data_IF_449776134535
#
_entry.id   IF_449776134535
#
_cell.length_a   1.000
_cell.length_b   1.000
_cell.length_c   1.000
_cell.angle_alpha   90.00
_cell.angle_beta   90.00
_cell.angle_gamma   90.00
#
_symmetry.space_group_name_H-M   'P 1'
#
loop_
_entity.id
_entity.type
_entity.pdbx_description
1 polymer ?
#
# COMPACT_ATOMS: atom_id res chain seq x y z
N UNK A 1 10.07 20.57 23.36
CA UNK A 1 9.62 20.06 22.23
C UNK A 1 8.03 20.07 21.88
N UNK A 2 7.66 20.38 20.64
CA UNK A 2 6.22 20.27 20.55
C UNK A 2 5.77 19.19 21.74
N UNK A 3 4.38 19.27 21.99
CA UNK A 3 3.57 18.34 22.45
C UNK A 3 2.73 17.54 21.50
N UNK A 4 3.05 16.55 21.34
CA UNK A 4 2.69 15.28 19.50
C UNK A 4 1.38 15.11 20.00
N UNK A 5 0.59 14.43 18.50
CA UNK A 5 -0.88 14.08 19.17
C UNK A 5 -1.16 13.31 19.46
N UNK A 6 -0.17 12.16 19.97
CA UNK A 6 -0.29 10.80 20.34
C UNK A 6 0.04 10.65 22.19
N UNK A 7 0.33 11.88 22.67
CA UNK A 7 0.12 12.08 24.12
C UNK A 7 -0.94 12.03 24.58
N UNK A 8 -2.11 12.29 23.42
CA UNK A 8 -3.36 11.78 24.14
C UNK A 8 -3.79 10.69 24.44
N UNK A 9 -3.06 9.81 24.31
CA UNK A 9 -3.03 8.37 24.59
C UNK A 9 -2.20 7.66 25.03
N UNK A 10 -0.80 8.35 25.10
CA UNK A 10 0.04 7.65 26.19
C UNK A 10 0.92 8.51 27.62
N UNK A 11 -0.16 9.83 27.75
CA UNK A 11 0.45 10.66 29.05
C UNK A 11 -1.17 11.12 30.07
N UNK A 12 -0.62 11.16 31.38
CA UNK A 12 -2.07 11.05 32.10
C UNK A 12 -2.32 10.07 32.87
N UNK A 13 -2.81 10.28 34.11
CA UNK A 13 -3.56 9.55 34.79
C UNK A 13 -4.56 8.12 33.92
N UNK A 14 -5.57 9.44 33.45
CA UNK A 14 -6.71 8.65 32.64
C UNK A 14 -6.27 7.49 31.75
N UNK A 15 -4.81 8.03 31.30
CA UNK A 15 -4.73 7.13 29.69
C UNK A 15 -4.54 5.95 30.53
N UNK A 16 -4.06 5.52 31.24
CA UNK A 16 -3.73 3.87 31.67
C UNK A 16 -4.16 2.44 31.18
N UNK A 17 -5.24 2.95 30.64
CA UNK A 17 -6.10 2.05 29.98
C UNK A 17 -5.18 1.94 28.53
N UNK A 18 -5.20 3.20 28.21
CA UNK A 18 -4.50 3.18 26.33
C UNK A 18 -3.25 2.65 26.76
N UNK A 19 -2.22 3.03 27.95
CA UNK A 19 -1.22 2.58 27.78
C UNK A 19 -0.92 0.86 28.25
N UNK A 20 -1.61 0.45 28.84
CA UNK A 20 -1.58 -1.14 29.00
C UNK A 20 -2.14 -1.68 27.57
N UNK A 21 -2.88 -1.41 26.59
CA UNK A 21 -2.97 -1.73 25.26
C UNK A 21 -1.96 -1.61 24.65
N UNK A 22 -1.16 -0.38 25.13
CA UNK A 22 0.17 -0.27 24.19
C UNK A 22 1.12 -0.93 24.24
N UNK A 23 0.97 -1.03 25.57
CA UNK A 23 2.09 -2.07 26.19
C UNK A 23 2.11 -3.86 25.46
N UNK A 24 0.69 -4.05 25.55
CA UNK A 24 0.63 -5.31 24.79
C UNK A 24 0.91 -5.20 23.27
N UNK A 25 1.29 -3.97 22.58
CA UNK A 25 1.58 -4.14 21.17
C UNK A 25 3.07 -3.98 20.79
N UNK A 26 3.80 -4.17 22.39
CA UNK A 26 5.54 -4.22 22.58
C UNK A 26 5.83 -3.09 23.20
N UNK A 27 5.02 -1.78 23.23
CA UNK A 27 5.64 -0.94 24.03
C UNK A 27 6.32 -0.33 25.11
N UNK A 28 7.02 0.14 25.73
CA UNK A 28 8.12 0.23 26.94
C UNK A 28 7.83 1.58 27.50
N UNK A 29 8.17 2.12 28.57
CA UNK A 29 8.06 3.44 28.88
C UNK A 29 8.46 4.07 28.74
N UNK A 30 10.07 3.77 27.95
CA UNK A 30 10.34 4.87 27.18
C UNK A 30 10.00 4.73 25.66
N UNK A 31 9.31 4.28 25.43
CA UNK A 31 8.52 4.57 23.92
C UNK A 31 7.44 5.35 23.89
N UNK A 32 6.90 5.96 25.37
CA UNK A 32 5.74 6.76 25.36
C UNK A 32 5.71 8.12 25.28
N UNK A 33 7.39 8.27 25.65
CA UNK A 33 8.48 9.91 25.19
C UNK A 33 8.37 10.07 23.63
N UNK A 34 8.19 8.95 23.08
CA UNK A 34 8.78 9.14 21.29
C UNK A 34 7.52 9.49 20.40
N UNK A 35 7.53 9.85 19.21
CA UNK A 35 6.72 9.94 18.26
C UNK A 35 6.12 8.71 17.99
N UNK A 36 5.20 8.43 17.45
CA UNK A 36 4.20 7.21 17.16
C UNK A 36 3.78 7.22 15.32
N UNK A 37 4.46 6.92 14.73
CA UNK A 37 4.98 7.29 13.09
C UNK A 37 3.75 6.08 12.81
N UNK A 38 2.79 6.31 11.94
CA UNK A 38 1.73 5.18 11.21
C UNK A 38 2.26 4.77 10.32
N UNK A 39 2.51 3.73 10.08
CA UNK A 39 2.60 3.00 8.50
C UNK A 39 1.23 2.65 7.95
N UNK A 40 1.12 3.23 6.42
CA UNK A 40 0.13 2.98 6.04
C UNK A 40 0.50 2.42 4.67
N UNK A 41 0.01 0.73 5.12
CA UNK A 41 0.27 -0.14 3.97
C UNK A 41 -1.08 -0.13 3.51
N UNK A 42 -0.62 -0.95 2.36
CA UNK A 42 -1.95 -1.57 1.32
C UNK A 42 -1.45 -2.90 0.98
N UNK A 43 -0.78 -3.88 1.31
CA UNK A 43 -0.77 -5.57 0.98
C UNK A 43 -1.45 -6.02 1.38
N UNK A 44 -1.82 -6.70 -0.31
CA UNK A 44 -2.96 -7.94 -0.57
C UNK A 44 -1.93 -8.85 -1.35
N UNK A 45 -2.68 -9.72 -0.76
CA UNK A 45 -2.11 -10.85 -1.81
C UNK A 45 -3.07 -11.27 -3.13
N UNK A 46 -4.25 -10.27 -2.98
CA UNK A 46 -4.84 -10.66 -4.41
C UNK A 46 -4.39 -9.55 -5.52
N UNK A 47 -3.00 -8.65 -4.90
CA UNK A 47 -2.74 -7.53 -6.24
C UNK A 47 -1.63 -7.65 -5.97
N UNK A 48 -0.68 -8.39 -7.20
CA UNK A 48 0.48 -8.52 -7.89
C UNK A 48 1.69 -6.90 -7.24
N UNK A 49 0.79 -6.11 -7.93
CA UNK A 49 1.40 -4.80 -7.35
C UNK A 49 1.89 -4.27 -5.74
N UNK A 50 0.97 -5.50 -4.98
CA UNK A 50 1.14 -4.94 -3.20
C UNK A 50 1.96 -6.28 -2.44
N UNK A 51 1.86 -7.23 -3.59
CA UNK A 51 2.71 -8.68 -2.58
C UNK A 51 4.02 -8.29 -1.68
N UNK A 52 5.07 -7.14 -2.23
CA UNK A 52 6.20 -6.94 -1.44
C UNK A 52 5.82 -6.12 -1.07
N UNK A 53 4.98 -5.55 -0.78
CA UNK A 53 4.47 -4.25 0.52
C UNK A 53 4.73 -4.55 2.00
N UNK A 54 4.74 -5.90 2.16
CA UNK A 54 4.86 -6.11 3.26
C UNK A 54 6.36 -5.86 3.67
N UNK A 55 7.24 -6.47 3.03
CA UNK A 55 9.14 -6.43 3.55
C UNK A 55 8.64 -4.81 3.42
N UNK A 56 8.72 -4.24 2.72
CA UNK A 56 8.91 -3.01 2.51
C UNK A 56 8.27 -2.06 3.86
N UNK A 57 6.86 -2.62 4.45
CA UNK A 57 6.40 -1.85 6.11
C UNK A 57 7.53 -2.43 6.75
N UNK A 58 8.12 -3.58 6.54
CA UNK A 58 9.16 -4.24 7.87
C UNK A 58 10.43 -3.12 7.61
N UNK A 59 11.23 -3.47 6.30
CA UNK A 59 12.12 -2.22 6.67
C UNK A 59 11.93 -0.07 7.10
N UNK A 60 10.88 0.22 6.96
CA UNK A 60 10.14 1.10 6.74
C UNK A 60 10.14 0.65 8.39
N UNK A 61 9.64 0.27 9.22
CA UNK A 61 9.61 0.39 10.41
C UNK A 61 10.90 0.22 11.29
N UNK A 62 11.85 -0.79 10.64
CA UNK A 62 12.87 -0.54 11.50
C UNK A 62 13.76 0.56 11.60
N UNK A 63 13.71 1.58 10.46
CA UNK A 63 14.46 2.97 10.21
C UNK A 63 13.89 4.25 10.97
N UNK A 64 12.40 3.71 11.14
CA UNK A 64 11.22 4.97 11.84
C UNK A 64 11.80 4.29 13.25
N UNK A 65 12.19 3.02 14.27
CA UNK A 65 12.81 2.71 15.45
C UNK A 65 14.30 3.02 15.25
N UNK A 66 15.30 2.97 14.56
CA UNK A 66 16.67 3.49 14.48
C UNK A 66 16.68 4.87 14.58
N UNK A 67 15.53 5.26 13.69
CA UNK A 67 15.39 7.26 14.06
C UNK A 67 14.65 7.41 15.34
N UNK A 68 14.44 6.89 16.10
CA UNK A 68 13.96 7.36 17.36
C UNK A 68 12.09 7.41 17.33
N UNK A 69 11.75 6.90 16.69
CA UNK A 69 10.09 6.73 16.84
C UNK A 69 9.48 5.37 16.73
N UNK A 70 8.55 5.19 17.11
CA UNK A 70 7.66 3.97 17.48
C UNK A 70 6.95 4.11 16.06
N UNK A 71 7.33 2.56 15.54
CA UNK A 71 6.03 2.54 14.14
C UNK A 71 5.16 2.21 14.60
N UNK A 72 3.69 1.96 13.88
CA UNK A 72 2.89 1.25 14.12
C UNK A 72 2.32 0.91 12.92
N UNK A 73 2.77 -0.37 12.19
CA UNK A 73 1.52 -0.18 10.81
C UNK A 73 0.42 -1.03 11.04
N UNK A 74 -0.58 -0.64 9.85
CA UNK A 74 -1.49 -1.12 9.80
C UNK A 74 -2.32 -0.98 8.15
N UNK A 75 -3.26 -2.09 7.72
CA UNK A 75 -3.24 -1.80 6.45
C UNK A 75 -4.69 -1.18 6.02
N UNK A 76 -4.44 -0.76 4.81
CA UNK A 76 -5.96 -0.55 4.15
C UNK A 76 -6.33 -1.27 3.15
N UNK A 77 -7.23 -1.15 2.21
CA UNK A 77 -7.61 -2.48 1.34
C UNK A 77 -6.48 -1.72 0.03
N UNK A 78 -6.91 -2.95 -0.77
CA UNK A 78 -6.20 -2.65 -1.84
C UNK A 78 -7.17 -3.46 -3.16
N UNK A 79 -7.84 -3.11 -4.90
CA UNK A 79 -8.70 -4.18 -5.47
C UNK A 79 -6.89 -3.82 -6.76
N UNK A 80 -7.21 -4.94 -7.24
CA UNK A 80 -6.60 -5.07 -8.72
C UNK A 80 -6.92 -4.36 -10.08
N UNK A 81 -7.12 -2.90 -10.25
CA UNK A 81 -8.13 -2.97 -11.75
C UNK A 81 -8.11 -4.04 -12.75
N UNK A 82 -6.48 -4.47 -12.82
CA UNK A 82 -6.05 -5.24 -14.14
C UNK A 82 -7.60 -6.44 -14.03
N UNK A 83 -7.10 -7.62 -13.08
CA UNK A 83 -8.06 -8.36 -12.81
C UNK A 83 -9.36 -8.11 -12.34
N UNK A 84 -10.41 -6.95 -12.15
CA UNK A 84 -11.66 -6.56 -12.15
C UNK A 84 -12.25 -6.12 -13.21
N UNK A 85 -11.31 -6.01 -14.26
CA UNK A 85 -11.82 -5.38 -15.67
C UNK A 85 -12.13 -6.36 -16.51
N UNK A 86 -13.44 -6.41 -17.08
CA UNK A 86 -14.36 -6.91 -17.64
C UNK A 86 -15.36 -7.65 -17.17
N UNK A 87 -15.31 -6.93 -16.20
CA UNK A 87 -16.44 -7.83 -15.23
C UNK A 87 -17.37 -6.95 -13.89
N UNK A 88 -18.30 -7.42 -13.77
CA UNK A 88 -18.89 -6.33 -12.55
C UNK A 88 -17.94 -6.05 -11.36
N UNK A 89 -17.05 -6.67 -11.08
CA UNK A 89 -15.80 -5.74 -9.98
C UNK A 89 -15.88 -4.54 -10.21
N UNK A 90 -15.29 -4.35 -11.49
CA UNK A 90 -14.76 -2.81 -11.90
C UNK A 90 -16.19 -1.89 -11.33
N UNK A 91 -17.04 -1.93 -10.79
CA UNK A 91 -17.66 -1.23 -10.50
C UNK A 91 -17.25 -0.85 -8.60
N UNK A 92 -16.61 -1.80 -8.26
CA UNK A 92 -15.59 -1.68 -6.73
C UNK A 92 -14.43 -0.60 -6.68
N UNK A 93 -14.01 -0.54 -8.25
CA UNK A 93 -13.17 0.00 -8.03
C UNK A 93 -12.49 1.28 -7.89
N UNK A 94 -13.52 2.44 -8.08
CA UNK A 94 -13.35 3.92 -7.89
C UNK A 94 -13.66 4.44 -6.52
N UNK A 95 -15.08 3.46 -6.46
CA UNK A 95 -15.10 4.19 -4.78
C UNK A 95 -14.70 3.22 -3.71
N UNK A 96 -13.29 2.15 -3.89
CA UNK A 96 -12.00 1.74 -3.45
C UNK A 96 -11.57 3.37 -2.70
N UNK A 97 -11.03 4.34 -3.59
CA UNK A 97 -10.56 5.60 -3.07
C UNK A 97 -10.85 6.19 -2.14
N UNK A 98 -12.18 6.49 -1.97
CA UNK A 98 -12.78 6.74 -0.65
C UNK A 98 -12.75 5.95 0.40
N UNK A 99 -13.07 4.92 0.34
CA UNK A 99 -12.92 3.59 1.50
C UNK A 99 -11.16 3.49 2.12
N UNK A 100 -10.53 3.69 1.20
CA UNK A 100 -8.82 3.98 1.39
C UNK A 100 -8.78 5.23 2.53
N UNK A 101 -9.13 6.53 1.99
CA UNK A 101 -8.92 7.72 2.35
C UNK A 101 -9.50 7.46 3.85
N UNK A 102 -11.17 6.84 3.75
CA UNK A 102 -11.97 7.08 4.90
C UNK A 102 -11.10 6.14 6.06
N UNK A 103 -10.43 4.88 5.41
CA UNK A 103 -9.89 3.87 6.69
C UNK A 103 -8.63 4.39 7.37
N UNK A 104 -7.57 4.74 6.46
CA UNK A 104 -6.84 5.90 7.11
C UNK A 104 -6.96 7.03 7.89
N UNK A 105 -7.59 7.45 8.05
CA UNK A 105 -8.31 8.60 8.48
C UNK A 105 -8.80 8.43 9.52
N UNK A 106 -9.64 7.24 9.95
CA UNK A 106 -10.34 6.37 11.16
C UNK A 106 -9.18 5.95 11.71
N UNK A 107 -7.80 5.29 11.49
CA UNK A 107 -7.06 4.82 12.31
C UNK A 107 -6.12 5.83 12.57
N UNK A 108 -5.89 6.65 12.05
CA UNK A 108 -4.92 7.96 12.23
C UNK A 108 -5.22 8.63 13.03
N UNK A 109 -6.82 9.04 13.06
CA UNK A 109 -7.09 9.80 14.20
C UNK A 109 -7.60 9.06 15.58
N UNK A 110 -8.07 8.08 15.52
CA UNK A 110 -8.30 7.15 16.80
C UNK A 110 -7.40 6.94 17.44
N UNK A 111 -6.31 6.76 16.55
CA UNK A 111 -4.66 6.22 17.70
C UNK A 111 -4.12 7.47 17.96
N UNK A 112 -4.34 8.62 17.41
CA UNK A 112 -3.58 9.89 17.76
C UNK A 112 -1.95 9.70 17.03
N UNK A 113 -1.94 9.42 15.89
CA UNK A 113 -0.68 9.09 15.39
C UNK A 113 -0.02 10.79 14.36
N UNK A 114 1.28 11.03 14.59
CA UNK A 114 1.76 11.92 14.98
C UNK A 114 2.45 12.40 13.70
N UNK A 115 2.77 11.57 12.65
CA UNK A 115 3.04 11.04 11.26
C UNK A 115 2.78 9.76 10.94
N UNK A 116 2.73 9.99 9.33
CA UNK A 116 2.12 8.81 8.71
C UNK A 116 3.19 8.42 7.34
N UNK A 117 3.57 7.35 7.26
CA UNK A 117 4.64 6.95 6.03
C UNK A 117 3.32 6.07 5.30
N UNK A 118 3.16 6.50 3.89
CA UNK A 118 2.26 6.09 3.08
C UNK A 118 2.80 5.12 2.11
N UNK A 119 2.69 3.78 1.83
CA UNK A 119 3.50 2.59 1.06
C UNK A 119 2.05 2.65 -0.10
N UNK A 120 2.14 3.04 -1.18
CA UNK A 120 1.30 3.26 -2.20
C UNK A 120 1.65 2.70 -3.44
N UNK A 121 1.37 2.19 -4.22
CA UNK A 121 1.54 1.66 -5.67
C UNK A 121 0.02 1.85 -6.42
N UNK A 122 -1.04 0.84 -6.97
CA UNK A 122 -1.82 0.79 -7.34
C UNK A 122 -2.75 2.02 -7.57
N UNK A 123 -3.41 2.12 -8.49
CA UNK A 123 -3.80 3.29 -9.35
C UNK A 123 -4.98 3.84 -8.20
N UNK A 124 -5.64 3.45 -7.69
CA UNK A 124 -6.73 3.68 -6.46
C UNK A 124 -6.12 4.36 -5.22
N UNK A 125 -4.99 3.61 -4.77
CA UNK A 125 -4.70 3.71 -3.76
C UNK A 125 -3.73 4.66 -3.53
N UNK A 126 -3.21 5.57 -4.68
CA UNK A 126 -2.25 6.45 -4.35
C UNK A 126 -3.25 7.79 -4.08
N UNK A 127 -3.90 7.81 -4.94
CA UNK A 127 -4.76 9.10 -4.57
C UNK A 127 -5.69 8.90 -3.21
N UNK A 128 -6.12 7.55 -2.61
CA UNK A 128 -6.94 7.53 -1.54
C UNK A 128 -5.71 8.08 -0.44
N UNK A 129 -4.67 7.66 -0.53
CA UNK A 129 -3.42 7.86 0.73
C UNK A 129 -3.33 9.12 0.54
N UNK A 130 -3.22 9.89 -0.11
CA UNK A 130 -2.48 11.17 -0.70
C UNK A 130 -4.32 12.12 -0.45
N UNK A 131 -5.70 11.71 -0.84
CA UNK A 131 -6.82 12.43 0.07
C UNK A 131 -7.10 12.35 2.01
N UNK A 132 -6.26 11.17 2.46
CA UNK A 132 -6.35 11.53 3.76
C UNK A 132 -4.83 11.90 4.55
N UNK A 133 -3.95 12.03 3.46
CA UNK A 133 -2.77 13.00 4.26
C UNK A 133 -3.37 14.69 4.28
N UNK A 134 -4.01 14.66 3.33
CA UNK A 134 -4.61 16.51 3.31
C UNK A 134 -5.56 16.58 4.28
N UNK A 135 -6.29 15.79 4.22
CA UNK A 135 -7.90 15.75 5.24
C UNK A 135 -6.90 15.78 7.01
N UNK A 136 -5.33 14.50 6.91
CA UNK A 136 -5.11 14.25 8.40
C UNK A 136 -4.64 15.63 8.42
N UNK A 137 -3.74 16.37 7.68
CA UNK A 137 -2.49 17.75 7.84
C UNK A 137 -1.64 17.10 9.10
N UNK A 138 -1.03 16.10 9.08
CA UNK A 138 0.16 15.51 9.60
C UNK A 138 1.66 15.36 8.62
N UNK A 139 2.59 15.19 8.99
CA UNK A 139 3.33 15.19 8.61
C UNK A 139 3.68 13.64 8.13
N UNK A 140 3.63 13.89 6.27
CA UNK A 140 3.32 12.65 5.86
C UNK A 140 4.22 12.67 4.38
N UNK A 141 5.11 11.03 4.52
CA UNK A 141 5.89 10.31 3.68
C UNK A 141 5.27 9.36 2.82
N UNK A 142 5.26 9.79 1.30
CA UNK A 142 4.87 8.62 0.54
C UNK A 142 6.25 7.97 -0.13
N UNK A 143 5.70 6.68 0.04
CA UNK A 143 6.86 5.73 -0.73
C UNK A 143 6.16 4.63 -1.40
N UNK A 144 6.79 4.96 -2.99
CA UNK A 144 6.16 3.68 -3.77
C UNK A 144 6.04 2.24 -4.35
N UNK A 145 5.54 1.60 -4.09
CA UNK A 145 5.63 0.42 -4.15
C UNK A 145 6.72 -0.59 -5.63
N UNK A 146 6.98 1.02 -6.03
CA UNK A 146 7.63 0.53 -7.54
C UNK A 146 7.08 -0.35 -8.84
N UNK A 147 7.06 -0.09 -10.07
CA UNK A 147 6.51 -0.84 -11.20
C UNK A 147 7.17 -2.12 -11.33
N UNK A 148 6.61 -2.70 -11.95
CA UNK A 148 6.81 -4.66 -12.06
C UNK A 148 7.73 -4.32 -13.66
N UNK A 149 8.82 -5.28 -13.57
CA UNK A 149 9.42 -5.50 -14.89
C UNK A 149 8.96 -5.68 -16.34
N UNK A 150 9.32 -5.48 -17.01
CA UNK A 150 8.34 -5.76 -18.46
C UNK A 150 8.39 -7.54 -18.89
N UNK A 151 7.45 -7.83 -19.34
CA UNK A 151 7.71 -9.28 -19.78
C UNK A 151 8.10 -9.03 -21.37
N UNK A 152 8.90 -10.23 -21.51
CA UNK A 152 9.61 -10.23 -22.99
C UNK A 152 8.97 -12.07 -23.57
N UNK A 153 8.97 -11.86 -24.63
CA UNK A 153 8.83 -12.88 -25.68
C UNK A 153 9.56 -13.21 -27.35
N UNK A 154 9.98 -13.91 -27.77
CA UNK A 154 10.55 -14.16 -28.88
C UNK A 154 9.49 -13.92 -29.92
N UNK A 155 9.96 -13.30 -31.30
CA UNK A 155 8.98 -12.95 -32.46
C UNK A 155 9.92 -12.98 -33.56
N UNK A 156 10.22 -13.85 -34.31
CA UNK A 156 10.77 -13.52 -35.42
C UNK A 156 12.24 -13.49 -35.42
N UNK A 157 12.62 -14.45 -34.23
CA UNK A 157 14.45 -14.23 -33.98
C UNK A 157 14.46 -12.88 -32.93
N UNK A 158 13.71 -12.10 -32.97
CA UNK A 158 13.44 -10.88 -32.30
C UNK A 158 13.26 -11.18 -30.66
N UNK A 159 13.90 -10.65 -29.35
CA UNK A 159 13.10 -10.16 -28.54
C UNK A 159 12.19 -9.35 -28.59
N UNK A 160 11.05 -9.14 -27.70
CA UNK A 160 9.91 -7.99 -27.60
C UNK A 160 9.43 -8.24 -26.48
N UNK A 161 9.93 -6.53 -25.80
CA UNK A 161 8.93 -6.17 -24.43
C UNK A 161 7.41 -6.33 -24.69
N UNK A 162 7.00 -7.15 -23.49
CA UNK A 162 5.42 -6.72 -23.76
C UNK A 162 4.78 -6.44 -22.01
N UNK A 163 3.87 -6.08 -21.97
CA UNK A 163 2.99 -5.54 -20.90
C UNK A 163 1.79 -6.18 -20.87
N UNK A 164 0.85 -6.32 -19.61
CA UNK A 164 -0.72 -5.99 -19.56
C UNK A 164 -1.39 -5.50 -20.69
N UNK A 165 -0.93 -4.44 -21.49
CA UNK A 165 -1.67 -3.99 -22.22
C UNK A 165 -1.96 -5.30 -23.17
N UNK A 166 -0.49 -5.36 -23.76
CA UNK A 166 -0.33 -6.17 -24.88
C UNK A 166 -1.23 -8.25 -24.75
N UNK A 167 -1.65 -8.03 -23.42
CA UNK A 167 -2.18 -9.33 -22.90
C UNK A 167 -3.72 -8.98 -22.93
N UNK A 168 -4.32 -7.97 -22.51
CA UNK A 168 -5.67 -7.71 -22.94
C UNK A 168 -5.49 -7.29 -24.54
N UNK A 169 -5.18 -6.65 -25.24
CA UNK A 169 -5.23 -6.37 -26.40
C UNK A 169 -5.25 -7.21 -27.59
N UNK A 170 -4.30 -8.87 -26.68
CA UNK A 170 -3.96 -9.54 -27.87
C UNK A 170 -5.28 -11.11 -27.50
N UNK A 171 -5.67 -10.93 -26.13
CA UNK A 171 -7.21 -11.73 -25.62
C UNK A 171 -8.15 -11.07 -26.28
N UNK A 172 -8.49 -9.77 -26.42
CA UNK A 172 -9.62 -9.41 -26.76
C UNK A 172 -9.74 -9.51 -28.40
N UNK A 173 -8.92 -9.99 -28.91
CA UNK A 173 -8.47 -10.11 -30.48
C UNK A 173 -8.88 -11.52 -31.39
N UNK A 174 -10.32 -11.94 -31.85
CA UNK A 174 -10.40 -13.23 -32.07
C UNK A 174 -9.65 -13.80 -33.41
N UNK A 175 -9.07 -13.03 -33.86
CA UNK A 175 -7.77 -13.47 -35.24
C UNK A 175 -6.64 -14.06 -34.48
N UNK A 176 -6.17 -13.68 -33.29
CA UNK A 176 -5.04 -14.27 -32.59
C UNK A 176 -5.39 -15.98 -32.25
N UNK A 177 -4.37 -16.40 -32.10
CA UNK A 177 -3.94 -18.22 -31.94
C UNK A 177 -3.95 -18.17 -30.21
N UNK A 178 -4.39 -19.47 -29.70
CA UNK A 178 -4.76 -19.30 -28.23
C UNK A 178 -3.14 -19.65 -27.86
N UNK A 179 -2.20 -20.06 -28.56
CA UNK A 179 -0.32 -20.39 -28.18
C UNK A 179 -0.16 -18.96 -27.56
N UNK A 180 -0.52 -18.11 -29.05
CA UNK A 180 0.36 -16.75 -28.75
C UNK A 180 -0.29 -16.43 -27.44
N UNK A 181 -1.45 -15.97 -27.12
CA UNK A 181 -2.70 -15.84 -25.99
C UNK A 181 -1.85 -15.98 -24.84
N UNK A 182 -1.32 -17.16 -24.74
CA UNK A 182 -1.06 -18.20 -23.38
C UNK A 182 0.49 -17.47 -23.36
N UNK A 183 0.84 -17.61 -24.60
CA UNK A 183 2.49 -17.10 -24.18
C UNK A 183 2.60 -15.42 -23.78
N UNK A 184 1.71 -14.60 -24.34
CA UNK A 184 1.63 -13.33 -23.70
C UNK A 184 1.51 -13.30 -22.35
N UNK A 185 0.21 -14.18 -21.99
CA UNK A 185 -0.60 -14.58 -20.38
C UNK A 185 0.57 -14.96 -19.57
N UNK A 186 1.71 -15.90 -19.52
CA UNK A 186 2.60 -16.39 -19.10
C UNK A 186 3.66 -15.69 -18.89
N UNK A 187 3.96 -14.12 -19.44
CA UNK A 187 5.24 -13.37 -20.02
C UNK A 187 4.69 -12.47 -19.60
N UNK A 188 3.96 -11.76 -19.26
CA UNK A 188 3.41 -10.18 -19.86
C UNK A 188 4.15 -10.01 -18.06
N UNK A 189 3.52 -10.14 -17.06
CA UNK A 189 3.94 -9.57 -15.74
C UNK A 189 5.16 -10.89 -14.74
N UNK A 190 5.96 -10.49 -15.38
CA UNK A 190 6.98 -11.70 -15.23
C UNK A 190 7.52 -10.99 -13.25
N UNK A 191 7.52 -9.72 -12.94
CA UNK A 191 7.23 -9.98 -11.22
C UNK A 191 6.60 -8.75 -10.82
N UNK A 192 6.49 -8.56 -9.00
CA UNK A 192 5.64 -7.93 -8.66
C UNK A 192 5.89 -6.40 -9.10
N UNK A 193 4.96 -5.56 -8.62
CA UNK A 193 5.14 -3.88 -8.90
C UNK A 193 3.34 -3.83 -9.17
N UNK A 194 3.41 -2.00 -9.54
CA UNK A 194 2.12 -1.95 -10.47
C UNK A 194 2.67 -2.26 -11.90
N UNK A 195 1.52 -2.53 -12.77
CA UNK A 195 1.69 -2.11 -14.48
C UNK A 195 3.05 -1.23 -14.94
N UNK A 196 3.63 -1.49 -15.50
CA UNK A 196 4.80 -0.72 -16.13
C UNK A 196 4.59 0.44 -17.09
#
# INVERSE_FOLDING_TARGET
MPKYRSFTTTYGKNMSGARSLWRATGMNDEDFKKPIIAIVNSFSQFVPGHIHLQEVGKIISQEIQKSGGVPKEFNTIAIDDGIAMGHSGMLYSLPSRELIADSIEYVVNAHCADAMICISNCDKITPGMLMASMRLNIPSVFVSGGPMEAGKIKKNNKEIKIDLVDAIMTGGNPHKSEDLIKTIESSACPTCGSCS
#
